data_IF_653272923726
#
_entry.id   IF_653272923726
#
_cell.length_a   1.000
_cell.length_b   1.000
_cell.length_c   1.000
_cell.angle_alpha   90.00
_cell.angle_beta   90.00
_cell.angle_gamma   90.00
#
_symmetry.space_group_name_H-M   'P 1'
#
loop_
_entity.id
_entity.type
_entity.pdbx_description
1 polymer ?
#
# COMPACT_ATOMS: atom_id res chain seq x y z
N UNK A 1 1.05 -2.91 30.24
CA UNK A 1 2.41 -3.40 29.30
C UNK A 1 1.89 -2.39 27.88
N UNK A 2 2.34 -1.85 27.72
CA UNK A 2 2.40 -0.97 26.14
C UNK A 2 3.12 -1.57 25.09
N UNK A 3 1.74 -1.43 24.39
CA UNK A 3 1.77 -2.30 23.16
C UNK A 3 2.14 -1.50 21.57
N UNK A 4 3.40 -1.77 21.41
CA UNK A 4 4.46 -1.31 20.36
C UNK A 4 3.47 -1.84 18.87
N UNK A 5 2.97 -1.47 17.96
CA UNK A 5 3.02 -2.22 16.31
C UNK A 5 4.66 -1.35 15.79
N UNK A 6 4.76 -2.26 14.68
CA UNK A 6 5.56 -2.24 13.66
C UNK A 6 5.06 -1.76 12.41
N UNK A 7 5.43 -0.20 12.20
CA UNK A 7 4.61 0.01 10.50
C UNK A 7 5.25 -0.46 9.92
N UNK A 8 5.44 -1.44 8.66
CA UNK A 8 6.02 -2.37 7.56
C UNK A 8 5.68 -1.03 6.35
N UNK A 9 6.10 0.11 6.52
CA UNK A 9 6.13 0.59 5.61
C UNK A 9 6.89 1.97 5.40
N UNK A 10 7.34 2.55 4.60
CA UNK A 10 8.42 3.73 4.20
C UNK A 10 7.31 4.71 3.89
N UNK A 11 5.94 4.75 4.34
CA UNK A 11 5.42 6.26 3.89
C UNK A 11 5.04 7.03 5.03
N UNK A 12 5.40 8.30 4.76
CA UNK A 12 5.76 9.15 6.46
C UNK A 12 4.26 9.46 6.23
N UNK A 13 3.27 9.69 5.04
CA UNK A 13 1.65 10.11 5.74
C UNK A 13 1.09 9.52 6.35
N UNK A 14 1.94 7.46 6.36
CA UNK A 14 1.04 6.60 7.01
C UNK A 14 1.42 6.49 8.78
N UNK A 15 2.48 7.14 8.70
CA UNK A 15 3.31 7.65 9.94
C UNK A 15 2.70 8.62 10.82
N UNK A 16 2.52 9.76 10.07
CA UNK A 16 1.64 10.36 10.39
C UNK A 16 0.66 10.33 11.08
N UNK A 17 -0.14 9.54 10.56
CA UNK A 17 -1.70 8.87 10.74
C UNK A 17 -1.59 8.23 12.20
N UNK A 18 -0.91 7.73 12.14
CA UNK A 18 -0.46 6.81 13.37
C UNK A 18 -0.24 7.74 14.52
N UNK A 19 0.75 8.47 14.38
CA UNK A 19 0.88 9.74 14.93
C UNK A 19 -0.24 10.45 15.65
N UNK A 20 -0.83 10.90 15.06
CA UNK A 20 -2.29 11.57 15.25
C UNK A 20 -3.26 11.20 15.92
N UNK A 21 -3.15 9.54 15.94
CA UNK A 21 -3.76 8.94 16.53
C UNK A 21 -3.12 8.36 17.61
N UNK A 22 -2.34 8.99 17.82
CA UNK A 22 -1.74 8.51 19.19
C UNK A 22 -1.13 6.62 19.39
N UNK A 23 -1.42 6.52 18.51
CA UNK A 23 -0.60 5.21 18.12
C UNK A 23 1.17 5.18 19.06
N UNK A 24 1.71 4.29 19.56
CA UNK A 24 2.68 4.05 19.42
C UNK A 24 3.31 2.91 18.50
N UNK A 25 4.06 3.13 17.95
CA UNK A 25 4.81 2.19 16.72
C UNK A 25 6.07 3.00 16.66
N UNK A 26 6.63 1.87 15.87
CA UNK A 26 8.11 1.86 14.93
C UNK A 26 7.97 1.63 13.61
N UNK A 27 8.69 2.42 12.69
CA UNK A 27 8.99 1.75 11.31
C UNK A 27 9.71 1.19 10.72
N UNK A 28 9.78 0.05 10.32
CA UNK A 28 10.14 -0.94 9.72
C UNK A 28 10.22 -1.01 8.27
N UNK A 29 10.62 -0.79 7.26
CA UNK A 29 10.51 -0.56 6.03
C UNK A 29 10.58 -2.29 5.89
N UNK A 30 9.49 -2.37 4.79
CA UNK A 30 9.45 -4.16 4.39
C UNK A 30 10.08 -3.76 2.68
N UNK A 31 11.09 -4.76 2.46
CA UNK A 31 11.39 -4.86 1.35
C UNK A 31 10.95 -6.09 1.00
N UNK A 32 9.88 -5.33 -0.20
CA UNK A 32 9.42 -6.71 -1.33
C UNK A 32 9.47 -6.44 -2.85
N UNK A 33 9.31 -7.07 -3.44
CA UNK A 33 9.03 -6.82 -5.17
C UNK A 33 8.12 -6.52 -5.22
N UNK A 34 7.84 -4.95 -4.90
CA UNK A 34 6.21 -4.87 -5.26
C UNK A 34 5.96 -4.81 -6.51
N UNK A 35 6.75 -4.64 -7.59
CA UNK A 35 6.86 -4.68 -9.25
C UNK A 35 6.26 -6.49 -9.85
N UNK A 36 7.13 -7.06 -9.19
CA UNK A 36 7.17 -8.18 -9.13
C UNK A 36 5.66 -9.19 -9.06
N UNK A 37 5.03 -8.81 -7.76
CA UNK A 37 4.39 -9.04 -7.28
C UNK A 37 3.03 -8.65 -7.78
N UNK A 38 2.75 -7.34 -8.17
CA UNK A 38 2.05 -6.66 -9.02
C UNK A 38 1.45 -7.20 -10.35
N UNK A 39 3.11 -7.43 -11.09
CA UNK A 39 2.85 -7.99 -12.68
C UNK A 39 2.27 -9.03 -12.75
N UNK A 40 2.43 -10.22 -11.27
CA UNK A 40 2.36 -11.58 -11.57
C UNK A 40 0.47 -11.48 -11.36
N UNK A 41 0.30 -11.05 -10.34
CA UNK A 41 -1.46 -10.70 -9.64
C UNK A 41 -2.27 -10.19 -11.42
N UNK A 42 -1.86 -9.37 -11.75
CA UNK A 42 -2.39 -8.48 -13.31
C UNK A 42 -2.32 -9.75 -14.24
N UNK A 43 -1.15 -10.33 -14.43
CA UNK A 43 -1.72 -11.39 -15.19
C UNK A 43 -2.00 -12.76 -15.10
N UNK A 44 -2.86 -12.77 -13.81
CA UNK A 44 -3.51 -13.66 -13.55
C UNK A 44 -4.96 -12.87 -13.25
N UNK A 45 -5.41 -11.73 -13.95
CA UNK A 45 -6.66 -11.26 -13.64
C UNK A 45 -7.31 -10.24 -12.21
N UNK A 46 -6.18 -10.13 -11.52
CA UNK A 46 -6.73 -10.16 -10.31
C UNK A 46 -7.09 -8.76 -9.81
N UNK A 47 -8.18 -8.63 -9.17
CA UNK A 47 -8.51 -7.11 -8.99
C UNK A 47 -8.08 -6.37 -8.38
N UNK A 48 -8.06 -5.03 -8.74
CA UNK A 48 -7.51 -3.89 -7.69
C UNK A 48 -7.66 -4.16 -6.43
N UNK A 49 -8.62 -4.49 -5.88
CA UNK A 49 -8.48 -4.46 -4.63
C UNK A 49 -7.83 -5.77 -4.03
N UNK A 50 -7.60 -6.95 -4.55
CA UNK A 50 -7.14 -8.19 -4.42
C UNK A 50 -5.66 -7.63 -3.99
N UNK A 51 -5.08 -6.89 -5.33
CA UNK A 51 -3.91 -6.75 -5.15
C UNK A 51 -3.40 -5.27 -4.46
N UNK A 52 -4.21 -4.68 -3.75
CA UNK A 52 -4.04 -3.46 -2.21
C UNK A 52 -3.74 -4.79 -1.27
N UNK A 53 -4.76 -5.99 -0.99
CA UNK A 53 -5.04 -6.81 0.29
C UNK A 53 -3.37 -7.35 0.08
N UNK A 54 -3.16 -8.24 -1.13
CA UNK A 54 -1.89 -8.81 -1.54
C UNK A 54 -0.09 -8.19 -1.43
N UNK A 55 -0.42 -7.12 -1.44
CA UNK A 55 0.78 -6.15 -1.43
C UNK A 55 0.87 -5.59 0.46
N UNK A 56 0.30 -5.28 0.88
CA UNK A 56 -0.65 -5.30 2.79
C UNK A 56 0.32 -6.11 3.04
N UNK A 57 -0.40 -7.71 2.74
CA UNK A 57 0.33 -8.88 3.91
C UNK A 57 1.32 -9.27 3.32
N UNK A 58 1.84 -9.21 2.13
CA UNK A 58 3.49 -9.20 1.77
C UNK A 58 4.45 -8.41 2.64
N UNK A 59 3.91 -6.87 2.70
CA UNK A 59 4.70 -5.94 3.79
C UNK A 59 4.61 -6.82 4.98
N UNK A 60 3.44 -7.03 5.77
CA UNK A 60 3.33 -7.30 7.29
C UNK A 60 3.81 -8.81 7.57
N UNK A 61 4.04 -9.63 6.11
CA UNK A 61 4.76 -10.84 6.64
C UNK A 61 5.93 -10.97 6.61
N UNK A 62 6.72 -9.71 5.85
CA UNK A 62 8.28 -9.87 6.12
C UNK A 62 8.64 -9.24 6.99
N UNK A 63 8.30 -8.29 8.07
CA UNK A 63 8.71 -7.54 8.55
C UNK A 63 8.18 -8.79 10.08
N UNK A 64 6.97 -9.16 9.79
CA UNK A 64 6.35 -10.34 10.92
C UNK A 64 7.48 -11.28 11.08
N UNK A 65 8.19 -11.77 10.19
CA UNK A 65 8.91 -12.79 10.00
C UNK A 65 10.16 -12.93 10.55
N UNK A 66 10.81 -11.44 10.54
CA UNK A 66 12.32 -10.51 11.41
C UNK A 66 11.84 -10.49 12.75
N UNK A 67 10.57 -10.08 13.00
CA UNK A 67 10.32 -9.68 14.50
C UNK A 67 9.01 -10.82 14.99
N UNK A 68 9.45 -12.26 15.78
CA UNK A 68 8.39 -12.92 16.36
C UNK A 68 7.83 -12.35 17.57
N UNK A 69 6.09 -12.39 17.45
CA UNK A 69 5.79 -12.02 18.92
C UNK A 69 5.27 -10.74 18.43
N UNK A 70 5.91 -9.60 17.53
CA UNK A 70 5.28 -8.46 17.39
C UNK A 70 3.74 -8.45 16.38
N UNK A 71 3.46 -6.84 17.09
CA UNK A 71 2.28 -6.85 16.07
C UNK A 71 2.87 -5.99 14.72
N UNK A 72 2.60 -6.21 13.47
CA UNK A 72 2.82 -5.98 12.78
C UNK A 72 1.50 -5.34 11.98
N UNK A 73 2.09 -4.12 10.95
CA UNK A 73 1.04 -3.42 10.64
C UNK A 73 1.74 -3.67 8.82
N UNK A 74 0.86 -3.90 7.98
CA UNK A 74 1.43 -3.83 6.29
C UNK A 74 0.25 -2.83 6.24
N UNK A 75 0.50 -1.78 4.94
CA UNK A 75 -0.81 -0.83 4.22
C UNK A 75 -0.27 -1.77 2.97
N UNK A 76 -1.17 -0.61 1.95
CA UNK A 76 -1.38 -0.59 0.76
C UNK A 76 -2.06 0.24 0.42
N UNK A 77 -2.06 0.84 -0.62
CA UNK A 77 -2.76 1.73 -1.51
C UNK A 77 -2.53 1.36 -2.85
N UNK A 78 -3.86 1.51 -4.22
CA UNK A 78 -4.03 1.03 -5.34
C UNK A 78 -4.74 2.39 -5.66
N UNK A 79 -5.08 3.00 -6.88
CA UNK A 79 -5.96 3.85 -7.59
C UNK A 79 -6.59 2.40 -8.96
N UNK A 80 -7.95 2.36 -8.82
CA UNK A 80 -8.72 1.75 -9.68
C UNK A 80 -9.50 2.98 -10.08
N UNK A 81 -9.00 2.95 -11.37
CA UNK A 81 -10.01 3.64 -12.68
C UNK A 81 -10.92 2.38 -13.46
N UNK A 82 -11.90 2.82 -13.43
CA UNK A 82 -13.07 1.42 -14.06
C UNK A 82 -12.39 0.12 -14.37
N UNK A 83 -11.73 -0.52 -12.96
CA UNK A 83 -11.40 -1.90 -13.35
C UNK A 83 -9.91 -1.73 -13.39
N UNK A 84 -9.62 -0.71 -13.82
CA UNK A 84 -8.31 -0.52 -14.25
C UNK A 84 -7.38 -0.12 -13.30
N UNK A 85 -5.88 -0.65 -12.27
CA UNK A 85 -4.99 -0.60 -12.22
C UNK A 85 -4.41 0.94 -12.76
N UNK A 86 -4.02 1.86 -11.86
CA UNK A 86 -3.36 3.04 -12.20
C UNK A 86 -2.30 2.86 -11.38
N UNK A 87 -1.06 3.40 -12.17
CA UNK A 87 0.45 3.30 -11.04
C UNK A 87 0.96 4.82 -11.06
N UNK A 88 1.76 4.82 -9.89
CA UNK A 88 1.95 6.61 -9.58
C UNK A 88 2.92 7.00 -10.95
N UNK A 89 2.18 8.39 -11.48
CA UNK A 89 3.38 8.81 -12.06
C UNK A 89 4.85 9.01 -11.44
N UNK A 90 5.89 8.61 -12.92
CA UNK A 90 6.71 9.25 -12.56
C UNK A 90 6.99 10.44 -12.57
N UNK A 91 6.47 11.54 -13.50
CA UNK A 91 6.73 12.66 -13.86
C UNK A 91 5.46 13.58 -13.87
N UNK A 92 5.79 14.87 -13.81
CA UNK A 92 4.47 15.77 -14.44
C UNK A 92 3.37 15.65 -15.20
N UNK A 93 4.28 15.78 -16.33
CA UNK A 93 3.70 15.29 -17.55
C UNK A 93 2.58 14.03 -17.10
N UNK A 94 2.98 12.80 -17.02
CA UNK A 94 2.24 12.17 -16.07
C UNK A 94 1.33 11.69 -15.69
N UNK A 95 1.31 12.86 -14.76
CA UNK A 95 0.49 12.79 -13.97
C UNK A 95 -0.90 13.79 -14.63
N UNK A 96 -0.56 14.61 -15.77
CA UNK A 96 -1.20 15.46 -15.91
C UNK A 96 -1.79 14.92 -16.87
N UNK A 97 -1.64 13.45 -17.65
CA UNK A 97 -2.35 12.63 -18.79
C UNK A 97 -3.31 11.62 -17.22
N UNK A 98 -2.88 11.85 -16.36
CA UNK A 98 -3.88 10.16 -15.74
C UNK A 98 -4.83 11.49 -15.37
N UNK A 99 -4.87 12.86 -14.59
CA UNK A 99 -5.89 13.38 -14.68
C UNK A 99 -6.91 13.66 -15.79
N UNK A 100 -6.46 14.13 -16.85
CA UNK A 100 -6.73 14.06 -18.14
C UNK A 100 -7.76 12.92 -18.48
N UNK A 101 -7.06 11.87 -18.65
CA UNK A 101 -7.95 10.37 -18.44
C UNK A 101 -8.87 10.09 -17.44
N UNK A 102 -8.96 11.00 -15.93
CA UNK A 102 -9.86 10.78 -15.31
C UNK A 102 -10.83 11.40 -14.86
N UNK A 103 -10.55 12.73 -15.49
CA UNK A 103 -11.72 14.16 -15.84
C UNK A 103 -12.79 13.55 -15.80
N UNK A 104 -13.88 14.30 -15.20
CA UNK A 104 -14.97 14.03 -15.50
C UNK A 104 -16.23 12.62 -15.02
N UNK A 105 -14.54 11.75 -14.39
CA UNK A 105 -15.19 9.57 -14.26
C UNK A 105 -14.78 9.66 -12.63
N UNK A 106 -15.43 8.38 -12.57
CA UNK A 106 -15.47 7.94 -11.33
C UNK A 106 -13.81 7.45 -10.93
N UNK A 107 -13.24 7.58 -9.69
CA UNK A 107 -12.06 6.82 -9.41
C UNK A 107 -12.56 6.09 -7.83
N UNK A 108 -11.56 5.00 -7.74
CA UNK A 108 -11.64 4.68 -6.00
C UNK A 108 -10.06 4.59 -5.86
N UNK A 109 -9.92 5.18 -4.54
CA UNK A 109 -8.30 5.04 -3.93
C UNK A 109 -8.50 3.49 -2.85
N UNK A 110 -8.05 2.55 -2.90
CA UNK A 110 -8.35 1.32 -2.29
C UNK A 110 -7.20 0.94 -1.05
N UNK A 111 -7.28 1.07 -0.26
CA UNK A 111 -6.23 1.03 0.87
C UNK A 111 -7.06 -0.12 1.15
N UNK A 112 -5.61 -0.93 1.72
CA UNK A 112 -5.29 -2.20 2.62
C UNK A 112 -4.04 -1.89 3.90
N UNK A 113 -5.17 -2.78 4.71
CA UNK A 113 -4.48 -2.67 6.48
C UNK A 113 -4.12 -4.04 6.76
N UNK A 114 -2.92 -4.83 7.00
CA UNK A 114 -3.14 -6.13 7.07
C UNK A 114 -2.08 -6.31 8.48
#
# INVERSE_FOLDING_TARGET
MSTHILLASGSEIRAQLLRQAGVAFRVEVARVDEGAIKAALLAEGAAPRDIADTLAEAKARKVSGKHPGEMVLGCDQVLDFEGTLLSKPETKDQALDQLKVMRGKRHMLLSAAV
#
